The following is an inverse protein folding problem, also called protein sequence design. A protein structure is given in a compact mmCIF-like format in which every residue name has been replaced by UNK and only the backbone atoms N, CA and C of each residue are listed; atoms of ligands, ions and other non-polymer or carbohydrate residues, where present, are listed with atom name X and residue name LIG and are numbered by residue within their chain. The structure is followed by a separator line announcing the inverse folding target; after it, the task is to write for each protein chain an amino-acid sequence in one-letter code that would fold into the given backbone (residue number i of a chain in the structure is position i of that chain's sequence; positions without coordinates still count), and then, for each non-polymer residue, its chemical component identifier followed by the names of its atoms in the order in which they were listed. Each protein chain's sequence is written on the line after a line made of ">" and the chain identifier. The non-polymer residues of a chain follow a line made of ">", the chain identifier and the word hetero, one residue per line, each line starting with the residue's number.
data_IF_324078155135
#
_entry.id   IF_324078155135
#
_cell.length_a   1.000
_cell.length_b   1.000
_cell.length_c   1.000
_cell.angle_alpha   90.00
_cell.angle_beta   90.00
_cell.angle_gamma   90.00
#
_symmetry.space_group_name_H-M   'P 1'
#
loop_
_entity.id
_entity.type
_entity.pdbx_description
1 polymer ?
#
# COMPACT_ATOMS: atom_id res chain seq x y z
N UNK A 1 32.23 -12.02 44.07
CA UNK A 1 32.56 -10.84 43.18
C UNK A 1 31.63 -10.30 42.06
N UNK A 2 30.16 -10.17 42.22
CA UNK A 2 29.73 -9.70 41.26
C UNK A 2 29.66 -8.97 40.42
N UNK A 3 29.95 -9.37 39.06
CA UNK A 3 29.82 -8.07 37.96
C UNK A 3 28.90 -7.47 37.66
N UNK A 4 28.69 -6.16 38.06
CA UNK A 4 27.01 -5.68 37.77
C UNK A 4 27.24 -5.38 36.51
N UNK A 5 25.75 -6.61 36.34
CA UNK A 5 24.80 -6.41 34.88
C UNK A 5 24.46 -5.12 34.57
N UNK A 6 25.28 -4.83 33.36
CA UNK A 6 24.69 -2.90 32.54
C UNK A 6 23.60 -3.78 31.85
N UNK A 7 22.40 -3.80 32.77
CA UNK A 7 21.52 -3.81 32.03
C UNK A 7 21.30 -2.31 30.84
N UNK A 8 21.93 -2.70 29.49
CA UNK A 8 22.04 -1.60 28.72
C UNK A 8 20.35 -1.70 28.23
N UNK A 9 19.70 -0.77 28.52
CA UNK A 9 18.76 -0.04 28.44
C UNK A 9 18.68 -0.39 26.59
N UNK A 10 17.64 -0.86 25.96
CA UNK A 10 17.82 -0.69 24.74
C UNK A 10 16.97 0.72 24.28
N UNK A 11 18.16 1.46 23.54
CA UNK A 11 17.82 2.53 22.99
C UNK A 11 16.29 2.82 22.47
N UNK A 12 15.63 3.34 23.08
CA UNK A 12 14.26 3.99 22.62
C UNK A 12 14.58 5.22 22.26
N UNK A 13 15.30 5.43 21.26
CA UNK A 13 15.21 7.27 20.84
C UNK A 13 13.68 7.57 20.35
N UNK A 14 13.15 8.21 21.32
CA UNK A 14 11.13 7.64 20.61
C UNK A 14 11.72 9.90 20.55
N UNK A 15 12.04 9.81 19.68
CA UNK A 15 11.75 11.67 18.76
C UNK A 15 10.54 11.82 18.32
N UNK A 16 9.94 12.38 19.03
CA UNK A 16 8.72 13.00 18.27
C UNK A 16 8.75 14.22 17.65
N UNK A 17 9.06 14.26 16.37
CA UNK A 17 9.49 15.12 15.32
C UNK A 17 7.75 15.57 14.55
N UNK A 18 8.04 16.45 14.84
CA UNK A 18 6.91 17.44 13.29
C UNK A 18 7.56 18.31 12.57
N UNK A 19 6.16 17.61 11.30
CA UNK A 19 6.88 18.65 10.64
C UNK A 19 6.18 18.99 9.57
N UNK A 20 6.40 20.71 8.61
CA UNK A 20 5.67 21.12 8.24
C UNK A 20 6.31 22.08 6.83
N UNK A 21 6.05 21.83 5.72
CA UNK A 21 6.88 22.54 4.96
C UNK A 21 5.45 22.98 3.72
N UNK A 22 5.71 24.06 3.58
CA UNK A 22 4.96 25.39 2.60
C UNK A 22 5.66 25.71 1.86
N UNK A 23 5.65 25.33 0.23
CA UNK A 23 6.39 25.88 -0.92
C UNK A 23 5.65 26.99 -1.16
N UNK A 24 5.87 28.36 -2.13
CA UNK A 24 5.03 28.91 -2.72
C UNK A 24 4.49 28.16 -3.56
N UNK A 25 4.39 27.48 -4.52
CA UNK A 25 4.00 26.64 -5.38
C UNK A 25 2.53 25.79 -5.00
N UNK A 26 1.99 26.02 -4.27
CA UNK A 26 0.48 25.57 -3.69
C UNK A 26 1.04 23.79 -3.33
N UNK A 27 2.23 24.20 -2.84
CA UNK A 27 2.28 22.43 -2.05
C UNK A 27 2.35 22.70 -0.64
N UNK A 28 1.93 21.95 0.22
CA UNK A 28 2.01 22.13 1.65
C UNK A 28 2.28 20.38 2.44
N UNK A 29 2.96 20.26 2.64
CA UNK A 29 3.43 18.61 3.55
C UNK A 29 2.98 18.88 5.00
N UNK A 30 2.69 18.20 5.44
CA UNK A 30 2.55 17.93 6.65
C UNK A 30 2.62 16.97 7.43
N UNK A 31 3.32 16.73 8.40
CA UNK A 31 3.64 15.37 9.29
C UNK A 31 3.32 15.73 10.91
N UNK A 32 2.90 15.25 11.31
CA UNK A 32 1.75 15.40 12.66
C UNK A 32 3.38 14.70 14.12
N UNK A 33 3.45 13.35 13.54
CA UNK A 33 4.54 12.85 14.51
C UNK A 33 5.41 11.78 13.61
N UNK A 34 6.34 11.91 14.08
CA UNK A 34 7.49 10.52 13.74
C UNK A 34 7.92 9.91 14.34
N UNK A 35 7.85 8.43 14.61
CA UNK A 35 8.78 7.95 15.85
C UNK A 35 9.43 6.73 15.15
N UNK A 36 10.89 6.86 15.71
CA UNK A 36 11.73 5.78 15.32
C UNK A 36 11.69 4.63 17.01
N UNK A 37 12.13 3.69 16.32
CA UNK A 37 12.31 2.73 17.87
C UNK A 37 13.33 1.57 17.35
N UNK A 38 14.59 2.26 18.07
CA UNK A 38 15.87 1.35 17.29
C UNK A 38 15.75 -0.15 18.10
N UNK A 39 16.05 -0.95 17.75
CA UNK A 39 15.85 -2.17 18.57
C UNK A 39 17.54 -2.93 18.24
N UNK A 40 18.14 -3.58 18.75
CA UNK A 40 19.43 -4.65 18.60
C UNK A 40 18.76 -6.14 17.94
N UNK A 41 18.69 -6.20 17.03
CA UNK A 41 18.42 -7.42 16.31
C UNK A 41 18.70 -8.82 17.75
N UNK A 42 17.96 -9.65 17.67
CA UNK A 42 17.92 -10.87 18.90
C UNK A 42 17.78 -11.95 17.91
N UNK A 43 18.02 -13.36 18.08
CA UNK A 43 18.11 -14.33 17.65
C UNK A 43 16.64 -14.51 17.48
N UNK A 44 15.73 -14.28 18.43
CA UNK A 44 14.01 -14.26 18.48
C UNK A 44 13.23 -12.97 17.79
N UNK A 45 14.25 -12.14 17.34
CA UNK A 45 13.35 -10.50 16.98
C UNK A 45 14.84 -10.32 16.09
N UNK A 46 14.50 -10.50 15.03
CA UNK A 46 15.41 -9.53 13.84
C UNK A 46 15.08 -8.58 13.15
N UNK A 47 14.65 -7.59 14.14
CA UNK A 47 14.21 -6.51 13.76
C UNK A 47 15.02 -5.56 13.90
N UNK A 48 15.66 -4.72 13.11
CA UNK A 48 16.40 -3.51 13.40
C UNK A 48 15.86 -2.43 13.91
N UNK A 49 14.53 -2.03 13.45
CA UNK A 49 14.17 -1.04 14.17
C UNK A 49 12.64 -0.88 13.60
N UNK A 50 11.60 -0.02 14.23
CA UNK A 50 10.45 0.45 13.87
C UNK A 50 10.37 2.22 13.61
N UNK A 51 9.70 2.40 12.46
CA UNK A 51 9.99 3.91 12.05
C UNK A 51 8.35 3.91 11.70
N UNK A 52 7.39 4.71 12.79
CA UNK A 52 6.05 4.99 12.61
C UNK A 52 5.82 6.58 12.42
N UNK A 53 4.95 6.83 11.31
CA UNK A 53 4.59 8.03 10.68
C UNK A 53 3.81 8.25 10.72
N UNK A 54 2.99 9.31 11.34
CA UNK A 54 1.75 9.17 11.89
C UNK A 54 1.13 11.11 11.45
N UNK A 55 0.10 10.88 10.84
CA UNK A 55 -0.59 12.26 10.09
C UNK A 55 0.22 12.52 9.09
N UNK A 56 0.45 11.92 8.03
CA UNK A 56 0.71 12.39 6.70
C UNK A 56 -0.27 12.95 6.02
N UNK A 57 -0.20 14.45 5.45
CA UNK A 57 -0.70 14.88 4.69
C UNK A 57 0.08 15.52 3.76
N UNK A 58 -0.60 15.43 2.24
CA UNK A 58 0.46 16.07 1.38
C UNK A 58 -0.58 16.94 0.27
N UNK A 59 -0.60 18.69 0.26
CA UNK A 59 -1.67 19.16 -0.80
C UNK A 59 -1.21 19.55 -1.63
N UNK A 60 -1.55 19.64 -3.07
CA UNK A 60 -0.66 20.18 -3.96
C UNK A 60 -2.57 20.94 -5.02
N UNK A 61 -2.52 21.55 -6.08
CA UNK A 61 -3.39 21.69 -6.65
C UNK A 61 -4.37 20.61 -7.57
N UNK A 62 -3.20 19.70 -7.53
CA UNK A 62 -4.50 18.79 -8.20
C UNK A 62 -4.85 17.46 -7.41
N UNK A 63 -4.13 17.44 -6.11
CA UNK A 63 -4.71 16.29 -5.12
C UNK A 63 -4.31 16.71 -3.75
N UNK A 64 -5.06 16.06 -2.71
CA UNK A 64 -4.66 15.48 -1.70
C UNK A 64 -4.70 14.48 -1.09
N UNK A 65 -3.46 13.77 -0.48
CA UNK A 65 -3.32 12.71 -0.07
C UNK A 65 -3.00 12.66 1.42
N UNK A 66 -3.64 11.89 1.77
CA UNK A 66 -3.31 11.42 3.61
C UNK A 66 -3.27 10.22 3.87
N UNK A 67 -1.97 10.16 5.15
CA UNK A 67 -2.05 8.30 5.42
C UNK A 67 -2.31 8.60 7.21
N UNK A 68 -2.78 7.73 7.69
CA UNK A 68 -3.41 8.34 8.97
C UNK A 68 -1.99 7.76 9.96
N UNK A 69 -1.62 6.20 9.26
CA UNK A 69 -0.09 5.43 9.99
C UNK A 69 0.29 5.07 8.74
N UNK A 70 1.46 5.01 8.98
CA UNK A 70 3.07 4.90 8.07
C UNK A 70 3.72 4.24 9.31
N UNK A 71 3.92 2.29 9.07
CA UNK A 71 4.56 1.57 9.89
C UNK A 71 5.93 0.99 8.75
N UNK A 72 6.93 0.75 8.94
CA UNK A 72 8.08 0.68 8.48
C UNK A 72 8.54 0.27 9.37
N UNK A 73 8.91 -1.19 9.13
CA UNK A 73 9.88 -2.10 9.99
C UNK A 73 10.96 -3.13 9.32
N UNK A 74 12.32 -2.43 9.57
CA UNK A 74 13.41 -3.31 9.28
C UNK A 74 13.85 -4.21 9.93
N UNK A 75 14.27 -4.75 8.77
CA UNK A 75 14.72 -6.24 9.27
C UNK A 75 16.06 -6.48 9.29
N UNK A 76 16.78 -7.35 9.98
CA UNK A 76 18.36 -7.78 9.71
C UNK A 76 18.08 -9.22 8.55
N UNK A 77 18.92 -9.36 7.77
CA UNK A 77 19.48 -10.92 6.83
C UNK A 77 18.01 -11.63 7.20
N UNK A 78 16.84 -11.40 6.53
CA UNK A 78 15.43 -11.86 7.03
C UNK A 78 15.57 -13.58 6.30
N UNK A 79 16.49 -13.17 4.89
CA UNK A 79 16.44 -15.13 4.55
C UNK A 79 17.19 -16.32 5.33
N UNK A 80 18.33 -15.52 5.88
CA UNK A 80 19.15 -16.33 6.49
C UNK A 80 18.63 -16.87 8.09
N UNK A 81 17.66 -16.13 8.57
CA UNK A 81 16.99 -16.22 10.12
C UNK A 81 15.81 -16.88 9.60
N UNK A 82 15.13 -17.03 8.72
CA UNK A 82 13.64 -17.20 8.50
C UNK A 82 12.60 -17.26 8.56
N UNK A 83 12.95 -15.72 9.38
CA UNK A 83 11.46 -15.42 10.26
C UNK A 83 10.70 -14.49 9.20
N UNK A 84 11.25 -14.09 7.74
CA UNK A 84 10.16 -13.59 6.70
C UNK A 84 10.82 -13.65 5.20
N UNK A 85 9.27 -14.10 4.56
CA UNK A 85 9.54 -14.22 3.12
C UNK A 85 10.69 -13.33 2.26
N UNK A 86 11.92 -12.43 3.17
CA UNK A 86 13.28 -12.39 2.74
C UNK A 86 13.39 -10.57 2.47
N UNK A 87 12.28 -10.27 2.54
CA UNK A 87 11.81 -8.34 2.48
C UNK A 87 12.66 -7.30 4.08
N UNK A 88 13.96 -6.83 3.54
CA UNK A 88 14.38 -5.75 4.58
C UNK A 88 14.05 -5.30 4.86
N UNK A 89 12.96 -4.52 4.48
CA UNK A 89 11.88 -3.46 4.97
C UNK A 89 10.20 -3.88 5.02
N UNK A 90 9.63 -3.99 5.82
CA UNK A 90 7.82 -4.17 5.61
C UNK A 90 7.13 -2.79 5.88
N UNK A 91 6.30 -2.49 4.85
CA UNK A 91 5.69 -1.49 5.06
C UNK A 91 4.53 -1.41 4.88
N UNK A 92 3.64 -1.04 6.01
CA UNK A 92 2.55 -1.32 5.88
C UNK A 92 1.67 0.60 6.03
N UNK A 93 0.97 0.66 5.11
CA UNK A 93 0.08 1.87 5.18
C UNK A 93 -1.46 1.83 5.65
N UNK A 94 -1.62 2.56 7.16
CA UNK A 94 -3.28 2.13 7.41
C UNK A 94 -3.62 3.99 6.73
N UNK A 95 -4.57 3.67 6.00
CA UNK A 95 -6.15 4.44 6.08
C UNK A 95 -5.44 5.95 4.94
N UNK A 96 -4.63 5.05 3.79
CA UNK A 96 -4.36 5.70 2.46
C UNK A 96 -5.55 6.36 1.52
N UNK A 97 -5.50 7.37 1.79
CA UNK A 97 -6.83 8.67 1.10
C UNK A 97 -5.94 8.94 0.03
N UNK A 98 -6.31 8.79 -1.22
CA UNK A 98 -6.39 9.81 -2.31
C UNK A 98 -7.58 10.84 -3.03
N UNK A 99 -7.71 12.00 -3.16
CA UNK A 99 -8.90 12.85 -3.27
C UNK A 99 -7.99 13.80 -4.35
N UNK A 100 -8.50 13.41 -5.88
CA UNK A 100 -8.00 14.29 -6.90
C UNK A 100 -8.88 15.05 -7.05
N UNK A 101 -8.73 16.32 -7.61
CA UNK A 101 -9.69 17.36 -7.47
C UNK A 101 -10.59 17.71 -9.02
N UNK A 102 -9.55 17.32 -10.32
CA UNK A 102 -9.95 17.01 -11.56
C UNK A 102 -9.23 15.74 -12.01
N UNK A 103 -9.97 15.42 -12.54
CA UNK A 103 -9.47 14.32 -13.64
C UNK A 103 -8.57 14.94 -14.96
N UNK A 104 -8.24 15.69 -15.11
CA UNK A 104 -7.74 16.58 -16.25
C UNK A 104 -6.14 16.76 -15.68
N UNK A 105 -6.24 17.07 -14.18
CA UNK A 105 -4.95 17.61 -13.29
C UNK A 105 -4.32 15.79 -12.27
N UNK A 106 -4.80 15.02 -12.89
CA UNK A 106 -4.47 13.50 -12.13
C UNK A 106 -2.93 13.69 -11.91
N UNK A 107 -2.19 13.60 -11.13
CA UNK A 107 -0.68 12.99 -10.99
C UNK A 107 -0.24 11.80 -11.85
N UNK A 108 0.64 12.26 -12.38
CA UNK A 108 1.50 11.22 -12.78
C UNK A 108 1.94 10.30 -12.46
N UNK A 109 2.49 9.89 -11.50
CA UNK A 109 2.34 8.90 -10.52
C UNK A 109 1.00 8.11 -10.43
N UNK A 110 -0.21 8.97 -10.17
CA UNK A 110 -1.38 8.12 -9.75
C UNK A 110 -2.15 7.58 -11.21
N UNK A 111 -1.76 7.92 -12.36
CA UNK A 111 -2.07 7.86 -13.76
C UNK A 111 -1.51 6.46 -14.03
N UNK A 112 0.13 6.59 -13.87
CA UNK A 112 0.56 5.21 -13.85
C UNK A 112 0.27 4.06 -13.01
N UNK A 113 -0.09 4.17 -11.69
CA UNK A 113 -0.50 3.68 -11.00
C UNK A 113 -2.15 2.94 -11.45
N UNK A 114 -2.83 3.85 -12.13
CA UNK A 114 -4.33 3.58 -12.96
C UNK A 114 -4.46 2.68 -14.00
N UNK A 115 -3.34 3.03 -14.50
CA UNK A 115 -2.90 2.12 -16.21
C UNK A 115 -2.71 1.20 -15.93
N UNK A 116 -1.51 0.76 -14.50
CA UNK A 116 -0.76 -0.35 -14.25
C UNK A 116 -2.07 -1.54 -13.77
N UNK A 117 -2.94 -0.59 -12.69
CA UNK A 117 -4.12 -1.35 -12.23
C UNK A 117 -5.13 -2.26 -13.66
N UNK A 118 -5.68 -1.07 -14.14
CA UNK A 118 -5.71 -1.75 -15.17
C UNK A 118 -5.84 -2.94 -15.89
N UNK A 119 -4.44 -2.45 -16.54
CA UNK A 119 -3.47 -3.92 -17.39
C UNK A 119 -3.52 -4.85 -16.60
N UNK A 120 -3.06 -4.86 -14.85
CA UNK A 120 -3.31 -6.53 -14.58
C UNK A 120 -4.55 -6.93 -14.34
N UNK A 121 -5.76 -6.32 -14.37
CA UNK A 121 -7.17 -6.57 -14.34
C UNK A 121 -7.39 -7.33 -15.38
N UNK A 122 -6.95 -6.30 -16.49
CA UNK A 122 -7.76 -6.68 -18.04
C UNK A 122 -6.52 -7.93 -18.73
N UNK A 123 -5.10 -7.96 -18.51
CA UNK A 123 -4.01 -8.49 -19.30
C UNK A 123 -3.88 -9.88 -18.60
N UNK A 124 -3.88 -9.72 -16.58
CA UNK A 124 -3.28 -11.29 -16.33
C UNK A 124 -4.11 -11.86 -15.63
N UNK A 125 -3.61 -12.80 -15.34
CA UNK A 125 -4.38 -14.25 -14.81
C UNK A 125 -5.03 -13.42 -13.16
N UNK A 126 -6.76 -13.75 -13.41
CA UNK A 126 -7.35 -13.86 -12.11
C UNK A 126 -6.79 -15.39 -11.69
N UNK A 127 -6.19 -15.67 -10.29
CA UNK A 127 -5.78 -16.71 -9.87
C UNK A 127 -7.42 -17.06 -8.75
N UNK A 128 -7.70 -16.43 -7.90
CA UNK A 128 -8.84 -16.34 -7.00
C UNK A 128 -9.70 -15.08 -7.24
N UNK A 129 -10.99 -15.11 -6.86
CA UNK A 129 -12.17 -14.09 -7.00
C UNK A 129 -13.12 -14.74 -6.48
N UNK A 130 -13.31 -14.59 -5.24
CA UNK A 130 -14.98 -15.71 -4.68
C UNK A 130 -16.14 -14.62 -5.38
N UNK A 131 -16.39 -13.62 -5.13
CA UNK A 131 -17.41 -12.54 -5.17
C UNK A 131 -16.98 -11.43 -5.85
N UNK A 132 -17.87 -11.16 -7.11
CA UNK A 132 -18.16 -10.70 -7.82
C UNK A 132 -19.08 -10.16 -8.40
N UNK A 133 -19.59 -9.01 -7.80
CA UNK A 133 -20.89 -8.22 -8.15
C UNK A 133 -21.19 -6.39 -8.66
N UNK A 134 -21.40 -6.55 -9.89
CA UNK A 134 -21.63 -5.37 -10.56
C UNK A 134 -23.38 -5.18 -10.71
N UNK A 135 -23.63 -3.73 -10.30
CA UNK A 135 -24.36 -3.08 -10.40
C UNK A 135 -24.92 -1.73 -11.43
N UNK A 136 -25.34 -2.02 -12.11
CA UNK A 136 -25.78 -0.49 -13.41
C UNK A 136 -27.26 -0.41 -13.33
N UNK A 137 -27.13 1.20 -12.88
CA UNK A 137 -28.53 1.74 -12.68
C UNK A 137 -27.95 3.07 -13.69
N UNK A 138 -29.40 3.00 -13.98
CA UNK A 138 -29.90 3.99 -15.06
C UNK A 138 -30.98 4.98 -14.12
N UNK A 139 -31.08 6.17 -14.31
CA UNK A 139 -31.74 7.13 -13.45
C UNK A 139 -32.37 8.15 -14.48
N UNK A 140 -33.27 7.73 -15.12
CA UNK A 140 -33.88 9.28 -16.31
C UNK A 140 -34.01 10.49 -15.50
N UNK A 141 -34.64 9.75 -14.35
CA UNK A 141 -35.06 11.66 -12.99
C UNK A 141 -33.97 12.26 -12.95
N UNK A 142 -32.87 11.63 -12.89
CA UNK A 142 -31.41 12.29 -12.80
C UNK A 142 -30.52 12.64 -13.02
N UNK A 143 -31.05 12.74 -14.53
CA UNK A 143 -29.77 12.06 -15.24
C UNK A 143 -28.33 11.76 -15.04
N UNK A 144 -28.54 10.72 -14.61
CA UNK A 144 -27.19 10.15 -13.68
C UNK A 144 -26.97 8.47 -14.00
N UNK A 145 -26.10 8.09 -14.58
CA UNK A 145 -25.59 6.63 -14.39
C UNK A 145 -24.68 6.31 -13.21
N UNK A 146 -25.02 5.21 -12.70
CA UNK A 146 -24.57 4.53 -11.48
C UNK A 146 -23.93 3.50 -12.31
N UNK A 147 -22.22 3.11 -11.93
CA UNK A 147 -21.86 1.70 -12.09
C UNK A 147 -21.52 1.38 -10.85
N UNK A 148 -21.62 0.23 -9.99
CA UNK A 148 -21.00 -0.19 -9.09
C UNK A 148 -20.66 -1.53 -9.22
N UNK A 149 -19.16 -1.41 -8.40
CA UNK A 149 -18.88 -3.12 -8.48
C UNK A 149 -17.89 -3.49 -6.99
N UNK A 150 -18.07 -4.63 -6.99
CA UNK A 150 -18.17 -5.32 -5.30
C UNK A 150 -16.98 -6.74 -5.96
N UNK A 151 -15.94 -6.72 -5.23
CA UNK A 151 -15.28 -8.36 -5.24
C UNK A 151 -14.82 -8.30 -4.27
N UNK A 152 -14.44 -9.38 -3.44
CA UNK A 152 -14.08 -10.59 -2.65
C UNK A 152 -12.83 -11.02 -2.88
N UNK A 153 -11.62 -11.30 -2.00
CA UNK A 153 -10.95 -12.18 -2.22
C UNK A 153 -9.97 -12.03 -3.56
N UNK A 154 -9.93 -11.07 -4.40
CA UNK A 154 -9.52 -10.81 -5.89
C UNK A 154 -7.85 -10.87 -6.08
N UNK A 155 -7.20 -12.37 -6.79
CA UNK A 155 -5.90 -12.01 -6.23
C UNK A 155 -5.79 -12.28 -7.91
N UNK A 156 -4.55 -11.72 -8.27
CA UNK A 156 -4.42 -11.20 -9.83
C UNK A 156 -3.17 -11.39 -9.78
N UNK A 157 -2.97 -12.84 -10.66
CA UNK A 157 -1.29 -13.09 -10.73
C UNK A 157 -0.95 -12.20 -12.08
N UNK A 158 0.29 -10.84 -12.35
CA UNK A 158 0.48 -10.54 -12.98
C UNK A 158 2.07 -10.98 -13.93
N UNK A 159 2.44 -11.81 -14.69
CA UNK A 159 3.43 -12.39 -15.36
C UNK A 159 4.32 -11.47 -15.83
N UNK A 160 3.97 -10.49 -16.37
CA UNK A 160 4.97 -9.78 -17.17
C UNK A 160 6.11 -8.95 -15.90
N UNK A 161 5.10 -9.07 -14.42
CA UNK A 161 6.26 -8.23 -13.89
C UNK A 161 6.54 -9.00 -12.32
N UNK A 162 6.19 -10.42 -12.30
CA UNK A 162 6.24 -11.97 -11.30
C UNK A 162 5.55 -11.02 -10.40
N UNK A 163 4.77 -10.30 -10.50
CA UNK A 163 3.71 -9.84 -9.34
C UNK A 163 2.50 -10.49 -8.93
N UNK A 164 2.11 -10.51 -7.68
CA UNK A 164 0.94 -11.25 -7.03
C UNK A 164 0.25 -9.98 -6.61
N UNK A 165 -0.58 -9.42 -7.16
CA UNK A 165 -1.85 -8.22 -6.55
C UNK A 165 -2.71 -9.43 -5.79
N UNK A 166 -2.93 -8.70 -4.33
CA UNK A 166 -4.15 -9.51 -3.60
C UNK A 166 -4.91 -7.94 -2.93
N UNK A 167 -6.00 -8.48 -3.74
CA UNK A 167 -7.37 -7.71 -2.45
C UNK A 167 -8.24 -7.66 -1.57
N UNK A 168 -8.04 -7.92 -0.37
CA UNK A 168 -9.27 -8.92 0.53
C UNK A 168 -10.77 -8.62 0.38
N UNK A 169 -11.22 -7.01 -0.04
CA UNK A 169 -12.00 -6.65 -0.47
C UNK A 169 -11.80 -5.46 -1.33
N UNK A 170 -13.12 -4.89 -2.83
CA UNK A 170 -12.85 -4.28 -3.25
C UNK A 170 -13.97 -3.81 -3.75
N UNK A 171 -14.14 -1.93 -3.23
CA UNK A 171 -15.52 -1.66 -3.73
C UNK A 171 -15.32 -0.57 -4.75
N UNK A 172 -15.64 -0.27 -6.00
CA UNK A 172 -15.74 0.61 -6.99
C UNK A 172 -16.98 1.46 -7.46
N UNK A 173 -17.35 2.48 -7.58
CA UNK A 173 -18.10 3.18 -7.46
C UNK A 173 -17.97 4.34 -8.86
N UNK A 174 -18.58 4.16 -10.22
CA UNK A 174 -18.75 5.24 -10.50
C UNK A 174 -19.89 6.28 -10.99
N UNK A 175 -20.21 7.29 -10.80
CA UNK A 175 -20.98 8.30 -11.00
C UNK A 175 -20.87 9.43 -11.92
N UNK A 176 -22.13 8.76 -13.07
CA UNK A 176 -21.60 9.94 -14.34
C UNK A 176 -23.18 10.79 -14.58
N UNK A 177 -22.95 12.00 -14.76
CA UNK A 177 -24.19 12.30 -15.43
C UNK A 177 -24.16 12.21 -16.99
N UNK A 178 -25.26 12.32 -17.77
CA UNK A 178 -24.96 12.58 -19.07
C UNK A 178 -25.09 13.60 -19.77
N UNK A 179 -25.83 14.87 -19.21
CA UNK A 179 -26.31 16.46 -19.35
C UNK A 179 -24.74 16.96 -18.98
N UNK A 180 -24.56 16.75 -18.18
CA UNK A 180 -23.38 17.49 -17.71
C UNK A 180 -22.04 16.44 -17.13
N UNK A 181 -20.85 17.34 -18.37
CA UNK A 181 -19.87 16.13 -18.40
C UNK A 181 -18.88 15.84 -17.65
N UNK A 182 -20.02 15.59 -16.19
CA UNK A 182 -19.41 15.59 -14.38
C UNK A 182 -19.50 14.16 -14.55
N UNK A 183 -18.44 13.77 -13.44
CA UNK A 183 -18.33 12.49 -12.66
C UNK A 183 -17.33 12.32 -11.32
N UNK A 184 -17.83 11.11 -10.77
CA UNK A 184 -16.83 10.90 -9.88
C UNK A 184 -16.64 9.18 -9.85
N UNK A 185 -15.51 8.95 -9.45
CA UNK A 185 -15.11 7.62 -9.48
C UNK A 185 -14.73 7.28 -7.48
N UNK A 186 -15.23 6.93 -6.90
CA UNK A 186 -15.32 6.33 -5.61
C UNK A 186 -14.15 5.31 -5.53
N UNK A 187 -12.92 4.73 -5.30
CA UNK A 187 -12.81 3.49 -5.05
C UNK A 187 -11.78 3.35 -3.94
N UNK A 188 -12.48 1.99 -3.26
CA UNK A 188 -12.01 1.98 -1.75
C UNK A 188 -11.09 0.55 -1.98
N UNK A 189 -10.19 -0.24 -1.33
CA UNK A 189 -9.44 -1.65 -1.43
C UNK A 189 -9.11 -1.56 0.26
N UNK A 190 -9.85 -2.64 0.49
CA UNK A 190 -8.95 -3.47 1.99
C UNK A 190 -7.83 -4.36 1.76
N UNK A 191 -7.48 -4.18 2.64
CA UNK A 191 -6.63 -5.37 2.97
C UNK A 191 -5.50 -6.12 1.86
N UNK A 192 -5.15 -5.32 1.05
CA UNK A 192 -4.10 -4.76 -0.20
C UNK A 192 -2.84 -5.60 0.42
N UNK A 193 -2.18 -6.76 -0.78
CA UNK A 193 -1.08 -6.95 -0.74
C UNK A 193 -0.66 -6.47 -2.06
N UNK A 194 0.67 -5.99 -2.04
CA UNK A 194 1.77 -6.31 -3.16
C UNK A 194 2.41 -7.42 -3.13
N UNK A 195 2.78 -8.59 -3.83
CA UNK A 195 4.14 -9.15 -3.74
C UNK A 195 4.89 -9.64 -4.52
N UNK A 196 5.92 -9.10 -4.55
CA UNK A 196 7.09 -9.90 -5.55
C UNK A 196 7.42 -11.34 -5.77
N UNK A 197 6.49 -11.80 -6.54
CA UNK A 197 7.00 -13.48 -6.06
C UNK A 197 8.92 -13.99 -6.91
N UNK A 198 9.22 -14.82 -6.56
CA UNK A 198 10.31 -15.85 -7.02
C UNK A 198 10.14 -15.89 -8.32
N UNK A 199 11.32 -15.51 -9.21
CA UNK A 199 11.58 -16.21 -10.95
C UNK A 199 11.35 -17.82 -10.38
N UNK A 200 10.24 -18.37 -11.62
CA UNK A 200 10.34 -19.59 -11.36
C UNK A 200 11.60 -20.95 -11.62
N UNK A 201 12.58 -20.13 -12.17
CA UNK A 201 13.71 -20.38 -12.01
C UNK A 201 14.85 -20.53 -10.36
N UNK A 202 14.08 -19.58 -9.72
CA UNK A 202 14.66 -19.87 -8.35
C UNK A 202 14.32 -20.39 -7.69
N UNK A 203 12.93 -20.98 -7.96
CA UNK A 203 11.93 -21.89 -7.14
C UNK A 203 12.17 -23.23 -7.28
N UNK A 204 12.82 -23.68 -8.69
CA UNK A 204 12.61 -25.04 -9.10
C UNK A 204 14.30 -25.43 -8.67
N UNK A 205 14.63 -24.40 -8.75
CA UNK A 205 16.66 -24.64 -8.05
C UNK A 205 16.49 -24.72 -6.74
N UNK A 206 15.61 -24.31 -5.96
CA UNK A 206 15.51 -24.32 -4.38
C UNK A 206 14.81 -25.99 -3.97
N UNK A 207 13.57 -26.70 -4.92
CA UNK A 207 13.25 -27.80 -4.36
C UNK A 207 14.40 -28.79 -4.99
N UNK A 208 15.25 -28.77 -6.31
CA UNK A 208 16.59 -29.78 -6.40
C UNK A 208 17.42 -29.58 -5.02
N UNK A 209 17.77 -28.35 -4.23
CA UNK A 209 18.52 -28.12 -2.87
C UNK A 209 18.09 -28.56 -2.00
N UNK A 210 17.08 -28.93 -1.80
CA UNK A 210 16.31 -29.60 -0.12
C UNK A 210 16.78 -30.80 -0.77
N UNK A 211 17.98 -31.92 0.28
CA UNK A 211 17.85 -33.23 0.25
C UNK A 211 16.42 -33.91 1.18
N UNK A 212 16.24 -35.12 1.30
CA UNK A 212 15.41 -35.69 1.77
C UNK A 212 16.28 -36.21 2.69
#
# INVERSE_FOLDING_TARGET
>A
MLLPFFLIYPFIFLYSLWYKYVSSNWLEITIAKIYFAGHFPRLSNPRIGLLKILGYEYRDDACHVSIAELDITLWILPQSLRFTSGSLATVEIHDFRVRVFSSSKTPIWLQKLRRNLVFTVLNCHTIRLDDLLTEVVLNDESDETRISGYSNQWHIHNVYNQRMYAFGRLDAQLRRNWLDDHGSLAFIAKECRWIKLPTLQQSESRWQLSPF
#
